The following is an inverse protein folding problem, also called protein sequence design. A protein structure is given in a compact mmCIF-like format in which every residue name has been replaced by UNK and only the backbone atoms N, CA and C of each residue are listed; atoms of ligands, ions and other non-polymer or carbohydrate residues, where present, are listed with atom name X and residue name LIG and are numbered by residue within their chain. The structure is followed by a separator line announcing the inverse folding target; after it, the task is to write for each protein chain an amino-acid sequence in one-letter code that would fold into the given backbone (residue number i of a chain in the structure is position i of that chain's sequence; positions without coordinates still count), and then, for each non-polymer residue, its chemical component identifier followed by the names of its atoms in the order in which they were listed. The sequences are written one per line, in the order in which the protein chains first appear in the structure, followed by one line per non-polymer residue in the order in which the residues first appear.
data_IF_537538248906
#
_entry.id   IF_537538248906
#
_cell.length_a   1.000
_cell.length_b   1.000
_cell.length_c   1.000
_cell.angle_alpha   90.00
_cell.angle_beta   90.00
_cell.angle_gamma   90.00
#
_symmetry.space_group_name_H-M   'P 1'
#
loop_
_entity.id
_entity.type
_entity.pdbx_description
1 polymer ?
#
# COMPACT_ATOMS: atom_id res chain seq x y z
N UNK A 1 42.06 -2.12 -7.11
CA UNK A 1 40.86 -1.75 -7.06
C UNK A 1 40.47 -2.77 -6.15
N UNK A 2 40.54 -2.23 -4.55
CA UNK A 2 40.23 -2.71 -3.70
C UNK A 2 38.44 -3.31 -3.79
N UNK A 3 37.99 -4.71 -3.71
CA UNK A 3 36.57 -4.87 -3.65
C UNK A 3 36.66 -5.33 -2.21
N UNK A 4 36.20 -3.80 -1.39
CA UNK A 4 35.62 -3.84 -0.37
C UNK A 4 34.64 -4.92 0.27
N UNK A 5 35.39 -6.36 1.28
CA UNK A 5 34.68 -6.99 1.53
C UNK A 5 33.62 -6.40 2.19
N UNK A 6 32.29 -6.48 1.85
CA UNK A 6 31.14 -6.55 2.68
C UNK A 6 31.16 -7.37 4.23
N UNK A 7 31.67 -6.80 5.53
CA UNK A 7 31.35 -7.50 6.34
C UNK A 7 30.09 -8.30 6.79
N UNK A 8 30.40 -9.24 7.55
CA UNK A 8 28.67 -10.11 8.26
C UNK A 8 28.41 -9.05 8.77
N UNK A 9 28.98 -7.78 9.50
CA UNK A 9 28.36 -6.60 10.65
C UNK A 9 27.48 -5.79 9.22
N UNK A 10 28.38 -5.45 8.26
CA UNK A 10 27.75 -4.62 7.38
C UNK A 10 26.50 -5.09 6.58
N UNK A 11 26.44 -6.06 6.23
CA UNK A 11 25.15 -6.78 5.84
C UNK A 11 23.96 -7.00 6.75
N UNK A 12 24.58 -7.17 8.33
CA UNK A 12 23.32 -7.31 9.30
C UNK A 12 22.80 -5.64 9.71
N UNK A 13 24.00 -4.85 9.76
CA UNK A 13 23.15 -3.19 9.59
C UNK A 13 22.21 -2.61 8.35
N UNK A 14 22.58 -3.28 7.19
CA UNK A 14 21.60 -3.14 6.00
C UNK A 14 20.21 -3.57 6.37
N UNK A 15 20.41 -5.02 6.52
CA UNK A 15 18.94 -5.22 6.62
C UNK A 15 18.62 -4.65 7.95
N UNK A 16 18.74 -4.40 8.77
CA UNK A 16 17.96 -3.14 9.85
C UNK A 16 18.04 -1.98 9.47
N UNK A 17 18.49 -1.68 8.69
CA UNK A 17 17.66 -0.06 8.25
C UNK A 17 16.42 -0.93 7.11
N UNK A 18 16.54 -1.78 6.01
CA UNK A 18 16.08 -2.32 5.24
C UNK A 18 14.64 -2.46 6.02
N UNK A 19 14.36 -3.20 7.26
CA UNK A 19 13.77 -4.19 7.67
C UNK A 19 12.79 -2.25 8.43
N UNK A 20 13.63 -1.40 8.75
CA UNK A 20 13.29 -0.21 9.37
C UNK A 20 11.96 0.53 8.05
N UNK A 21 12.85 0.43 7.35
CA UNK A 21 12.25 1.60 6.28
C UNK A 21 10.93 0.49 5.91
N UNK A 22 10.97 -0.37 5.41
CA UNK A 22 9.73 -1.28 5.04
C UNK A 22 9.01 -1.18 5.99
N UNK A 23 8.80 -1.17 7.49
CA UNK A 23 7.83 -1.09 8.44
C UNK A 23 7.28 0.26 8.51
N UNK A 24 8.39 1.35 8.51
CA UNK A 24 7.69 2.66 8.28
C UNK A 24 6.56 2.60 7.01
N UNK A 25 6.85 2.57 5.72
CA UNK A 25 6.17 2.36 4.95
C UNK A 25 4.71 1.50 4.97
N UNK A 26 4.96 0.66 5.44
CA UNK A 26 3.88 -0.02 6.08
C UNK A 26 2.84 0.23 6.85
N UNK A 27 3.14 1.14 7.91
CA UNK A 27 2.63 1.91 8.96
C UNK A 27 2.17 3.29 8.16
N UNK A 28 2.77 3.84 7.30
CA UNK A 28 2.17 4.93 6.32
C UNK A 28 1.36 4.48 5.47
N UNK A 29 1.24 3.08 5.20
CA UNK A 29 0.46 3.15 4.18
C UNK A 29 -0.89 2.64 5.19
N UNK A 30 -0.88 1.33 6.06
CA UNK A 30 -2.02 1.44 6.66
C UNK A 30 -2.63 2.84 7.57
N UNK A 31 -2.02 3.80 7.95
CA UNK A 31 -2.57 5.27 8.16
C UNK A 31 -3.59 5.78 7.44
N UNK A 32 -2.63 6.15 6.06
CA UNK A 32 -3.43 5.98 4.86
C UNK A 32 -4.89 5.56 4.77
N UNK A 33 -4.54 4.14 4.82
CA UNK A 33 -5.63 3.38 4.51
C UNK A 33 -7.05 3.87 4.89
N UNK A 34 -6.62 3.54 6.67
CA UNK A 34 -7.53 3.99 7.99
C UNK A 34 -7.99 5.48 7.14
N UNK A 35 -7.24 6.44 7.44
CA UNK A 35 -8.24 7.75 6.83
C UNK A 35 -8.82 7.87 5.77
N UNK A 36 -8.22 7.16 4.65
CA UNK A 36 -9.44 7.44 3.30
C UNK A 36 -10.27 6.49 3.20
N UNK A 37 -11.12 5.20 4.26
CA UNK A 37 -11.71 4.53 4.17
C UNK A 37 -12.46 5.81 5.36
N UNK A 38 -12.04 6.09 6.43
CA UNK A 38 -13.25 6.91 7.51
C UNK A 38 -13.93 7.67 6.82
N UNK A 39 -12.80 8.51 5.90
CA UNK A 39 -13.46 9.49 5.23
C UNK A 39 -14.75 9.22 3.92
N UNK A 40 -14.62 7.99 3.39
CA UNK A 40 -14.93 7.45 2.19
C UNK A 40 -16.54 7.33 3.18
N UNK A 41 -16.47 6.71 4.06
CA UNK A 41 -17.71 6.57 5.34
C UNK A 41 -18.47 7.57 5.54
N UNK A 42 -17.62 8.85 5.80
CA UNK A 42 -18.00 9.77 6.69
C UNK A 42 -19.03 10.79 5.52
N UNK A 43 -18.27 10.94 4.17
CA UNK A 43 -19.26 11.66 3.04
C UNK A 43 -20.25 10.38 2.27
N UNK A 44 -20.22 9.54 2.73
CA UNK A 44 -21.73 8.54 2.28
C UNK A 44 -22.70 8.77 2.57
N UNK A 45 -23.40 9.13 2.00
CA UNK A 45 -25.10 8.85 2.69
C UNK A 45 -25.48 7.88 3.17
N UNK A 46 -24.96 6.24 2.78
CA UNK A 46 -25.36 4.73 2.75
C UNK A 46 -24.28 4.45 4.29
N UNK A 47 -23.62 5.45 4.70
CA UNK A 47 -23.02 5.25 6.22
C UNK A 47 -23.97 5.85 7.34
N UNK A 48 -24.93 6.72 7.01
CA UNK A 48 -25.74 7.53 8.09
C UNK A 48 -26.30 7.03 9.01
N UNK A 49 -26.65 7.63 10.07
CA UNK A 49 -27.45 7.30 10.85
C UNK A 49 -26.77 6.83 12.13
N UNK A 50 -26.90 7.29 13.34
CA UNK A 50 -26.03 6.81 14.47
C UNK A 50 -26.51 5.00 14.79
N UNK A 51 -27.44 4.42 14.37
CA UNK A 51 -27.82 3.20 14.35
C UNK A 51 -26.80 1.88 13.22
N UNK A 52 -26.13 2.85 12.37
CA UNK A 52 -25.51 2.11 11.21
C UNK A 52 -24.61 1.07 11.41
N UNK A 53 -24.30 0.11 10.95
CA UNK A 53 -23.38 -0.98 11.14
C UNK A 53 -21.85 -0.18 10.44
N UNK A 54 -22.14 0.38 9.89
CA UNK A 54 -20.89 0.71 9.16
C UNK A 54 -20.27 1.63 10.39
N UNK A 55 -20.65 1.91 11.43
CA UNK A 55 -19.90 2.64 13.10
C UNK A 55 -19.55 1.44 13.97
N UNK A 56 -19.96 -0.12 13.67
CA UNK A 56 -19.32 -1.13 14.57
C UNK A 56 -18.05 -1.66 13.88
N UNK A 57 -17.77 -1.21 13.07
CA UNK A 57 -16.38 -1.81 12.71
C UNK A 57 -15.26 -0.59 12.13
N UNK A 58 -14.63 -0.43 12.56
CA UNK A 58 -13.41 0.43 12.22
C UNK A 58 -12.95 -0.01 10.92
N UNK A 59 -12.09 0.90 9.95
CA UNK A 59 -11.82 2.52 10.72
C UNK A 59 -12.97 3.43 10.29
N UNK A 60 -13.15 4.73 11.07
CA UNK A 60 -13.95 5.54 10.74
C UNK A 60 -13.22 7.17 11.83
N UNK A 61 -13.67 7.88 11.27
CA UNK A 61 -13.34 9.03 12.44
C UNK A 61 -14.02 9.17 13.69
N UNK A 62 -13.58 9.04 15.19
CA UNK A 62 -14.48 9.32 16.18
C UNK A 62 -13.60 10.76 16.51
N UNK A 63 -14.65 11.08 17.68
CA UNK A 63 -14.54 12.08 18.66
C UNK A 63 -12.86 12.16 19.49
N UNK A 64 -12.39 12.98 19.79
CA UNK A 64 -11.06 13.16 20.70
C UNK A 64 -11.37 12.70 21.84
N UNK A 65 -10.37 12.63 22.64
CA UNK A 65 -10.85 12.02 24.34
C UNK A 65 -11.45 13.43 24.89
N UNK A 66 -12.37 12.96 25.77
CA UNK A 66 -13.18 13.87 26.47
C UNK A 66 -14.09 15.06 25.37
N UNK A 67 -14.09 14.51 24.17
CA UNK A 67 -14.62 15.51 23.14
C UNK A 67 -16.31 14.89 22.88
N UNK A 68 -17.55 15.95 22.61
CA UNK A 68 -18.60 14.90 22.56
C UNK A 68 -18.48 14.25 20.88
N UNK A 69 -19.27 13.32 21.23
CA UNK A 69 -19.58 12.24 19.65
C UNK A 69 -19.70 13.03 18.16
N UNK A 70 -18.57 12.65 17.38
CA UNK A 70 -18.67 13.23 15.75
C UNK A 70 -20.48 12.49 15.47
N UNK A 71 -21.14 14.23 14.70
CA UNK A 71 -22.51 13.32 14.24
C UNK A 71 -22.57 12.88 12.96
N UNK A 72 -23.20 11.34 13.15
CA UNK A 72 -23.29 10.37 12.26
C UNK A 72 -24.55 10.83 11.62
N UNK A 73 -25.16 11.58 12.14
CA UNK A 73 -26.79 11.72 11.27
C UNK A 73 -26.22 12.51 10.01
N UNK A 74 -25.98 13.25 9.57
CA UNK A 74 -25.82 13.69 8.41
C UNK A 74 -23.88 13.59 7.83
N UNK A 75 -24.24 13.69 6.71
CA UNK A 75 -22.87 13.63 5.46
C UNK A 75 -21.87 14.78 6.23
N UNK A 76 -20.51 14.42 6.08
CA UNK A 76 -19.66 15.65 5.97
C UNK A 76 -19.29 16.16 4.57
N UNK A 77 -19.60 17.56 5.05
CA UNK A 77 -19.40 18.93 3.26
C UNK A 77 -17.75 18.94 3.48
N UNK A 78 -16.98 18.18 2.25
CA UNK A 78 -15.71 18.09 2.04
C UNK A 78 -15.83 19.75 0.79
N UNK A 79 -14.72 20.46 1.24
CA UNK A 79 -14.43 21.15 0.41
C UNK A 79 -12.94 20.80 -0.37
N UNK A 80 -13.38 20.62 -1.57
CA UNK A 80 -12.19 19.93 -2.66
C UNK A 80 -11.20 20.23 -2.76
N UNK A 81 -10.21 19.96 -3.52
CA UNK A 81 -8.35 20.51 -3.78
C UNK A 81 -8.72 21.36 -5.03
N UNK A 82 -8.32 22.03 -5.61
CA UNK A 82 -7.70 22.72 -6.62
C UNK A 82 -7.66 22.16 -7.79
N UNK A 83 -7.09 20.88 -8.01
CA UNK A 83 -6.30 19.51 -8.70
C UNK A 83 -7.76 18.79 -9.07
N UNK A 84 -8.49 18.86 -8.03
CA UNK A 84 -10.09 17.95 -8.01
C UNK A 84 -11.34 18.97 -8.70
N UNK A 85 -10.81 20.27 -8.70
CA UNK A 85 -12.02 21.35 -9.12
C UNK A 85 -11.13 21.28 -10.91
N UNK A 86 -10.16 21.29 -10.62
CA UNK A 86 -10.02 21.27 -12.44
C UNK A 86 -10.09 19.85 -12.79
N UNK A 87 -10.10 18.91 -12.51
CA UNK A 87 -10.31 17.58 -13.23
C UNK A 87 -11.83 17.57 -13.18
N UNK A 88 -12.85 17.82 -12.27
CA UNK A 88 -14.25 17.92 -12.11
C UNK A 88 -14.59 19.14 -13.65
N UNK A 89 -13.47 20.31 -13.79
CA UNK A 89 -14.03 21.03 -14.94
C UNK A 89 -14.09 20.54 -16.63
N UNK A 90 -12.68 19.85 -15.94
CA UNK A 90 -12.42 18.85 -17.54
C UNK A 90 -13.41 17.46 -18.06
N UNK A 91 -13.75 17.00 -16.57
CA UNK A 91 -14.70 15.89 -17.24
C UNK A 91 -16.14 16.02 -17.57
N UNK A 92 -16.79 17.23 -16.31
CA UNK A 92 -17.89 17.18 -16.17
C UNK A 92 -18.17 18.15 -17.27
N UNK A 93 -17.17 19.14 -17.98
CA UNK A 93 -17.98 20.42 -19.10
C UNK A 93 -18.52 21.28 -18.07
N UNK A 94 -18.04 22.18 -17.54
CA UNK A 94 -18.20 23.32 -16.95
C UNK A 94 -17.13 24.81 -16.53
N UNK A 95 -17.70 25.84 -16.94
CA UNK A 95 -17.10 27.12 -15.81
C UNK A 95 -16.44 27.08 -15.08
N UNK A 96 -15.31 27.95 -15.12
CA UNK A 96 -14.29 28.07 -13.72
C UNK A 96 -15.20 28.08 -12.14
N UNK A 97 -14.29 27.92 -11.33
CA UNK A 97 -14.75 27.74 -9.65
C UNK A 97 -15.32 29.11 -9.77
N UNK A 98 -16.81 28.88 -8.92
CA UNK A 98 -17.52 29.81 -8.47
C UNK A 98 -17.35 30.90 -7.34
N UNK A 99 -17.99 32.27 -7.53
CA UNK A 99 -17.59 33.02 -6.13
C UNK A 99 -17.33 32.10 -4.80
N UNK A 100 -18.09 30.91 -5.16
CA UNK A 100 -17.93 29.86 -3.11
C UNK A 100 -17.04 28.78 -3.84
N UNK A 101 -16.47 28.65 -4.78
CA UNK A 101 -15.28 27.88 -4.55
C UNK A 101 -15.82 26.68 -5.10
N UNK A 102 -16.94 25.85 -6.31
CA UNK A 102 -17.44 24.84 -6.11
C UNK A 102 -17.75 24.84 -7.40
N UNK A 103 -16.96 23.68 -8.28
CA UNK A 103 -17.24 23.03 -9.24
C UNK A 103 -18.48 21.96 -8.31
N UNK A 104 -20.04 21.73 -8.87
CA UNK A 104 -20.98 20.65 -8.72
C UNK A 104 -20.12 19.47 -9.11
N UNK A 105 -19.10 18.47 -8.06
CA UNK A 105 -19.32 16.72 -8.94
C UNK A 105 -20.40 16.37 -8.13
N UNK A 106 -21.11 15.65 -8.88
CA UNK A 106 -21.98 14.29 -8.95
C UNK A 106 -21.75 13.39 -7.54
N UNK A 107 -22.50 13.23 -6.67
CA UNK A 107 -22.27 12.14 -5.93
C UNK A 107 -22.48 10.97 -6.58
N UNK A 108 -20.98 10.28 -6.74
CA UNK A 108 -20.92 9.09 -7.25
C UNK A 108 -21.90 8.01 -7.01
N UNK A 109 -23.14 7.48 -8.26
CA UNK A 109 -24.26 6.11 -7.73
C UNK A 109 -23.57 5.02 -6.52
N UNK A 110 -24.59 5.18 -5.80
CA UNK A 110 -24.18 3.49 -5.36
C UNK A 110 -23.58 2.98 -5.37
N UNK A 111 -22.44 2.11 -5.87
CA UNK A 111 -21.79 0.65 -7.13
C UNK A 111 -21.13 1.26 -7.85
N UNK A 112 -20.86 2.20 -8.24
CA UNK A 112 -20.45 3.34 -9.44
C UNK A 112 -18.97 3.45 -9.34
N UNK A 113 -18.17 3.44 -7.71
CA UNK A 113 -16.94 3.15 -8.09
C UNK A 113 -16.57 1.34 -8.06
N UNK A 114 -15.89 0.97 -9.13
CA UNK A 114 -15.27 -0.08 -8.90
C UNK A 114 -14.02 0.04 -7.99
N UNK A 115 -13.41 0.96 -7.54
CA UNK A 115 -12.48 1.81 -6.67
C UNK A 115 -12.56 2.67 -5.78
N UNK A 116 -12.88 1.35 -4.27
CA UNK A 116 -12.76 1.96 -3.05
C UNK A 116 -11.75 2.01 -2.82
N UNK A 117 -11.50 3.35 -1.70
CA UNK A 117 -10.24 3.84 -1.00
C UNK A 117 -9.09 2.66 -0.98
N UNK A 118 -9.66 1.43 -0.60
CA UNK A 118 -9.08 0.58 0.37
C UNK A 118 -8.07 -0.48 -1.05
N UNK A 119 -8.39 -0.46 -2.28
CA UNK A 119 -8.19 -1.18 -2.87
C UNK A 119 -7.02 -0.72 -3.40
N UNK A 120 -7.42 0.73 -3.79
CA UNK A 120 -6.13 1.43 -4.41
C UNK A 120 -4.38 1.67 -3.19
N UNK A 121 -4.85 2.37 -2.18
CA UNK A 121 -3.90 2.02 -0.90
C UNK A 121 -3.61 0.41 -1.08
N UNK A 122 -4.08 -0.45 -0.53
CA UNK A 122 -3.27 -1.53 -0.57
C UNK A 122 -2.59 -2.44 -1.86
N UNK A 123 -3.30 -1.71 -3.00
CA UNK A 123 -2.52 -2.24 -4.29
C UNK A 123 -0.97 -1.37 -4.13
N UNK A 124 -1.30 0.21 -3.77
CA UNK A 124 -0.03 1.04 -3.75
C UNK A 124 0.92 0.20 -2.86
N UNK A 125 0.54 -0.12 -1.81
CA UNK A 125 1.23 -0.77 -0.35
C UNK A 125 2.17 -1.65 -0.99
N UNK A 126 1.39 -2.41 -2.09
CA UNK A 126 2.31 -4.03 -2.24
C UNK A 126 3.50 -3.86 -3.23
N UNK A 127 3.43 -2.83 -4.21
CA UNK A 127 4.04 -2.39 -5.22
C UNK A 127 5.27 -1.41 -4.09
N UNK A 128 5.09 -0.85 -3.45
CA UNK A 128 6.05 0.11 -2.90
C UNK A 128 6.71 -0.76 -1.56
N UNK A 129 6.55 -1.98 -0.80
CA UNK A 129 7.10 -2.98 -0.29
C UNK A 129 7.86 -3.49 -1.11
N UNK A 130 7.72 -3.61 -2.34
CA UNK A 130 8.57 -4.91 -3.33
C UNK A 130 9.72 -3.69 -3.89
N UNK A 131 9.39 -2.78 -4.23
CA UNK A 131 10.00 -1.65 -4.78
C UNK A 131 11.10 -1.43 -3.27
N UNK A 132 11.13 -1.09 -1.93
CA UNK A 132 12.06 -0.99 -1.25
C UNK A 132 12.85 -2.25 -1.07
N UNK A 133 12.00 -3.82 -0.90
CA UNK A 133 12.29 -4.60 -0.98
C UNK A 133 14.35 -4.67 -2.21
N UNK A 134 13.60 -4.52 -3.28
CA UNK A 134 14.58 -4.32 -4.92
C UNK A 134 15.14 -3.33 -4.47
N UNK A 135 15.35 -2.27 -4.06
CA UNK A 135 16.62 -1.45 -3.68
C UNK A 135 17.17 -2.17 -2.65
N UNK A 136 16.86 -2.90 -1.45
CA UNK A 136 17.70 -3.45 -0.86
C UNK A 136 18.20 -4.72 -1.23
N UNK A 137 17.67 -5.14 -1.75
CA UNK A 137 18.29 -6.67 -2.58
C UNK A 137 19.36 -6.35 -3.93
N UNK A 138 19.37 -5.41 -4.68
CA UNK A 138 20.54 -4.63 -5.40
C UNK A 138 21.64 -4.69 -4.76
N UNK A 139 21.54 -3.50 -3.56
CA UNK A 139 22.58 -3.28 -2.44
C UNK A 139 23.07 -4.45 -1.68
N UNK A 140 22.11 -5.89 -1.33
CA UNK A 140 22.81 -6.69 -0.66
C UNK A 140 23.23 -7.79 -2.14
N UNK A 141 23.19 -7.57 -2.98
CA UNK A 141 23.04 -8.42 -4.20
C UNK A 141 22.58 -10.14 -4.02
N UNK A 142 21.18 -9.79 -3.29
CA UNK A 142 20.63 -11.04 -3.27
C UNK A 142 19.66 -11.14 -4.53
N UNK A 143 18.72 -11.97 -4.83
CA UNK A 143 17.73 -12.26 -6.10
C UNK A 143 16.65 -11.49 -5.53
N UNK A 144 16.23 -10.89 -6.57
CA UNK A 144 14.92 -9.67 -6.53
C UNK A 144 14.29 -10.14 -7.51
N UNK A 145 14.49 -10.37 -8.86
CA UNK A 145 13.58 -11.24 -10.21
C UNK A 145 13.73 -12.59 -10.52
N UNK A 146 13.04 -13.16 -11.14
CA UNK A 146 12.72 -14.31 -12.02
C UNK A 146 14.33 -15.10 -12.20
N UNK A 147 15.75 -14.02 -12.41
CA UNK A 147 17.12 -14.47 -13.05
C UNK A 147 17.44 -14.72 -11.42
N UNK A 148 17.98 -15.75 -11.28
CA UNK A 148 18.86 -16.46 -10.54
C UNK A 148 20.46 -15.87 -10.23
N UNK A 149 20.98 -14.73 -9.68
CA UNK A 149 22.23 -14.55 -9.61
C UNK A 149 23.18 -15.97 -9.28
N UNK A 150 24.57 -15.39 -9.81
CA UNK A 150 25.53 -16.45 -10.26
C UNK A 150 26.09 -17.50 -8.99
N UNK A 151 26.00 -16.16 -8.12
CA UNK A 151 26.64 -16.54 -6.20
C UNK A 151 25.78 -17.52 -5.39
N UNK A 152 24.29 -17.55 -6.14
CA UNK A 152 23.41 -18.69 -5.60
C UNK A 152 23.23 -20.10 -6.53
N UNK A 153 23.90 -20.29 -7.68
CA UNK A 153 24.14 -21.29 -7.84
C UNK A 153 25.23 -22.67 -7.21
N UNK A 154 25.63 -22.36 -5.75
CA UNK A 154 26.55 -23.30 -5.05
C UNK A 154 25.82 -23.47 -3.76
N UNK A 155 24.48 -22.66 -3.62
CA UNK A 155 24.20 -23.25 -2.14
C UNK A 155 23.33 -24.36 -2.50
N UNK A 156 22.63 -24.86 -1.32
CA UNK A 156 21.51 -25.82 -1.38
C UNK A 156 20.39 -25.45 -2.64
N UNK A 157 20.38 -26.06 -3.24
CA UNK A 157 19.33 -26.26 -4.47
C UNK A 157 18.00 -26.40 -3.14
N UNK A 158 17.64 -26.77 -2.64
CA UNK A 158 16.24 -27.33 -2.16
C UNK A 158 15.79 -26.01 -0.94
N UNK A 159 16.67 -25.55 -0.45
CA UNK A 159 16.50 -24.60 0.45
C UNK A 159 16.45 -23.08 -0.32
N UNK A 160 17.43 -23.36 -1.32
CA UNK A 160 17.30 -22.26 -2.41
C UNK A 160 15.72 -21.93 -2.99
N UNK A 161 15.48 -22.95 -3.39
CA UNK A 161 14.06 -22.99 -4.64
C UNK A 161 13.00 -22.96 -3.50
N UNK A 162 12.93 -23.12 -2.16
CA UNK A 162 11.76 -22.69 -1.37
C UNK A 162 11.78 -21.77 -1.48
N UNK A 163 12.78 -20.63 -1.03
CA UNK A 163 12.89 -19.29 -0.80
C UNK A 163 12.64 -18.03 -2.50
N UNK A 164 13.33 -19.01 -3.24
CA UNK A 164 13.33 -18.61 -4.64
C UNK A 164 11.87 -18.59 -5.21
N UNK A 165 11.31 -19.55 -5.26
CA UNK A 165 9.79 -19.69 -5.16
C UNK A 165 8.84 -18.52 -4.54
N UNK A 166 8.87 -18.81 -3.67
CA UNK A 166 8.31 -17.80 -2.37
C UNK A 166 8.54 -15.98 -3.07
N UNK A 167 9.97 -15.37 -3.29
CA UNK A 167 9.69 -14.34 -4.27
C UNK A 167 9.56 -14.46 -5.71
N UNK A 168 9.48 -15.31 -6.74
CA UNK A 168 8.23 -15.44 -7.68
C UNK A 168 7.49 -15.14 -7.56
N UNK A 169 6.61 -15.96 -6.68
CA UNK A 169 5.22 -15.31 -6.45
C UNK A 169 4.58 -13.83 -5.94
N UNK A 170 5.64 -12.90 -5.11
CA UNK A 170 5.74 -11.84 -4.85
C UNK A 170 6.19 -10.73 -6.20
N UNK A 171 6.47 -11.35 -6.71
CA UNK A 171 7.24 -10.71 -7.99
C UNK A 171 6.21 -10.63 -8.61
N UNK A 172 5.89 -11.92 -9.37
CA UNK A 172 4.42 -12.06 -10.15
C UNK A 172 3.42 -11.12 -9.62
N UNK A 173 2.84 -11.31 -8.46
CA UNK A 173 1.88 -10.93 -7.76
C UNK A 173 1.86 -8.91 -7.99
N UNK A 174 2.93 -8.48 -7.99
CA UNK A 174 3.26 -7.39 -7.58
C UNK A 174 3.32 -6.85 -9.48
N UNK A 175 3.64 -7.50 -10.40
CA UNK A 175 3.84 -7.09 -11.76
C UNK A 175 2.62 -7.37 -12.20
N UNK A 176 1.36 -8.44 -11.21
CA UNK A 176 0.25 -8.23 -11.84
C UNK A 176 -0.80 -7.45 -11.28
N UNK A 177 -0.84 -6.75 -10.52
CA UNK A 177 -0.79 -5.51 -10.15
C UNK A 177 -0.64 -4.32 -10.86
N UNK A 178 0.42 -4.36 -11.65
CA UNK A 178 0.79 -2.88 -12.00
C UNK A 178 0.02 -3.13 -14.14
N UNK A 179 0.14 -4.13 -14.48
CA UNK A 179 0.32 -4.59 -15.59
C UNK A 179 -0.77 -5.32 -16.43
N UNK A 180 -1.50 -6.09 -15.64
CA UNK A 180 -2.89 -6.91 -15.88
C UNK A 180 -3.78 -5.74 -16.02
N UNK A 181 -4.71 -5.90 -17.25
CA UNK A 181 -5.70 -5.57 -17.25
C UNK A 181 -7.30 -5.65 -16.25
N UNK A 182 -6.61 -7.06 -16.31
CA UNK A 182 -7.94 -7.91 -14.97
C UNK A 182 -7.56 -8.61 -13.46
N UNK A 183 -6.92 -7.95 -13.06
CA UNK A 183 -6.69 -9.08 -11.54
C UNK A 183 -7.63 -8.89 -10.51
N UNK A 184 -7.37 -10.04 -9.68
CA UNK A 184 -8.14 -9.62 -8.15
C UNK A 184 -7.85 -8.54 -7.36
N UNK A 185 -8.82 -7.96 -6.54
CA UNK A 185 -8.39 -6.82 -5.98
C UNK A 185 -7.80 -6.79 -5.12
N UNK A 186 -6.64 -6.31 -5.03
CA UNK A 186 -5.48 -6.47 -3.11
C UNK A 186 -6.47 -5.88 -2.00
N UNK A 187 -6.39 -6.43 -0.70
CA UNK A 187 -6.76 -5.99 0.62
C UNK A 187 -5.84 -5.51 1.65
N UNK A 188 -6.04 -4.70 2.31
CA UNK A 188 -4.93 -4.70 3.11
C UNK A 188 -4.35 -5.40 4.22
N UNK A 189 -4.89 -6.30 4.08
CA UNK A 189 -4.55 -7.68 4.85
C UNK A 189 -3.73 -8.21 4.35
N UNK A 190 -3.74 -8.68 2.77
CA UNK A 190 -2.64 -8.87 1.46
C UNK A 190 -1.59 -7.79 1.28
N UNK A 191 -1.39 -6.82 1.72
CA UNK A 191 -0.55 -5.75 1.98
C UNK A 191 0.74 -6.16 3.39
N UNK A 192 -0.40 -6.00 4.71
CA UNK A 192 0.38 -6.80 5.78
C UNK A 192 0.87 -8.56 5.62
N UNK A 193 0.38 -9.06 4.91
CA UNK A 193 0.76 -10.63 4.68
C UNK A 193 2.23 -10.56 3.36
N UNK A 194 2.06 -9.49 2.81
CA UNK A 194 3.29 -9.60 1.58
C UNK A 194 4.48 -8.58 2.23
N UNK A 195 4.30 -7.95 3.02
CA UNK A 195 5.51 -7.02 3.89
C UNK A 195 6.28 -8.57 4.91
N UNK A 196 5.45 -8.91 5.36
CA UNK A 196 5.80 -10.00 6.33
C UNK A 196 6.75 -11.30 5.56
N UNK A 197 6.25 -11.55 3.85
CA UNK A 197 7.14 -12.93 3.50
C UNK A 197 8.33 -11.93 2.60
N UNK A 198 8.29 -10.66 2.12
CA UNK A 198 8.77 -10.05 1.72
C UNK A 198 10.42 -9.60 2.80
N UNK A 199 10.12 -9.23 3.97
CA UNK A 199 11.04 -9.30 4.94
C UNK A 199 11.60 -10.89 5.09
N UNK A 200 10.90 -11.95 5.55
CA UNK A 200 11.42 -13.29 5.83
C UNK A 200 12.37 -13.51 4.59
N UNK A 201 11.65 -13.35 3.42
CA UNK A 201 12.60 -14.01 2.06
C UNK A 201 13.84 -12.99 1.74
N UNK A 202 14.10 -11.92 2.25
CA UNK A 202 15.27 -11.49 2.37
C UNK A 202 16.11 -11.75 3.88
N UNK A 203 15.35 -12.18 4.97
CA UNK A 203 16.13 -12.78 6.13
C UNK A 203 17.21 -14.21 5.54
N UNK A 204 16.00 -14.56 4.80
CA UNK A 204 16.71 -16.45 4.22
C UNK A 204 17.68 -16.30 3.17
N UNK A 205 17.38 -15.59 2.37
CA UNK A 205 18.74 -15.02 1.43
C UNK A 205 20.12 -14.78 1.80
N UNK A 206 19.76 -13.53 3.07
CA UNK A 206 21.19 -13.62 4.24
C UNK A 206 22.01 -14.65 4.18
N UNK A 207 20.87 -15.30 4.87
CA UNK A 207 21.60 -17.04 5.53
C UNK A 207 22.07 -18.17 4.27
N UNK A 208 21.32 -18.04 3.73
CA UNK A 208 21.83 -18.79 2.73
C UNK A 208 23.43 -18.21 1.65
N UNK A 209 23.44 -16.58 2.10
CA UNK A 209 24.57 -16.05 1.55
C UNK A 209 26.34 -16.36 2.83
N UNK A 210 25.52 -16.83 4.07
CA UNK A 210 26.75 -16.78 4.68
C UNK A 210 27.51 -18.14 5.09
#
# INVERSE_FOLDING_TARGET
MSCAYFTDNDRAQAFVAYKKRAGVALLEACSIFDHAVASEKMLSWQCLGGDNKAWSVGPYLSAGAGEEQIDHSRPYCLILSLETSVAASLVLGGERPRSNGGILVPAFPAGSSVWKAERLVAKLAIIEQFEIYRDYAIDSKIPYSSKIPEDYRCVDQSAFEYVFSALRGHVDRRNELIHADECAFPTMREAVEYYNVIIWIADEFLKLKS
#
